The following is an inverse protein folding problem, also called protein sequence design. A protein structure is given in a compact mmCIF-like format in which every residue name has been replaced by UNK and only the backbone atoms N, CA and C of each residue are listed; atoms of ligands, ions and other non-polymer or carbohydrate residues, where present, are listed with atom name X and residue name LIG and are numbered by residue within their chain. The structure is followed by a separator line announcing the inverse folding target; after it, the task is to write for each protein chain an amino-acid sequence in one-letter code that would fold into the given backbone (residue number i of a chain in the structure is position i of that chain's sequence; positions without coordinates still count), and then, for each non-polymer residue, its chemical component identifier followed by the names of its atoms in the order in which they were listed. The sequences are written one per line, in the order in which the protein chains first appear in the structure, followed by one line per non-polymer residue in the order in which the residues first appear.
data_IF_857283756512
#
_entry.id   IF_857283756512
#
_cell.length_a   1.000
_cell.length_b   1.000
_cell.length_c   1.000
_cell.angle_alpha   90.00
_cell.angle_beta   90.00
_cell.angle_gamma   90.00
#
_symmetry.space_group_name_H-M   'P 1'
#
loop_
_entity.id
_entity.type
_entity.pdbx_description
1 polymer ?
#
# COMPACT_ATOMS: atom_id res chain seq x y z
N UNK A 1 -6.41 3.91 29.79
CA UNK A 1 -6.09 5.09 28.50
C UNK A 1 -4.33 4.18 28.18
N UNK A 2 -3.51 4.34 28.84
CA UNK A 2 -1.93 3.99 28.08
C UNK A 2 -2.29 2.61 27.76
N UNK A 3 -2.91 1.90 28.18
CA UNK A 3 -2.68 0.17 28.09
C UNK A 3 -3.71 0.03 26.69
N UNK A 4 -4.25 0.88 26.41
CA UNK A 4 -5.95 1.23 25.18
C UNK A 4 -4.86 1.98 24.03
N UNK A 5 -4.02 2.52 24.29
CA UNK A 5 -3.73 3.77 23.44
C UNK A 5 -1.85 2.66 22.86
N UNK A 6 -1.59 1.27 23.44
CA UNK A 6 -0.78 0.56 23.38
C UNK A 6 -1.73 -0.52 22.28
N UNK A 7 -2.45 -1.05 22.53
CA UNK A 7 -3.38 -1.82 22.02
C UNK A 7 -3.50 -1.40 20.15
N UNK A 8 -4.03 -0.10 20.46
CA UNK A 8 -5.01 0.94 19.01
C UNK A 8 -3.57 0.95 17.99
N UNK A 9 -2.54 1.40 18.86
CA UNK A 9 -1.12 1.72 18.22
C UNK A 9 -0.58 0.32 17.29
N UNK A 10 -0.74 -1.27 18.44
CA UNK A 10 -0.36 -1.92 18.10
C UNK A 10 -1.20 -2.36 16.42
N UNK A 11 -2.33 -2.09 16.80
CA UNK A 11 -3.31 -2.41 15.57
C UNK A 11 -3.12 -1.69 13.99
N UNK A 12 -2.39 -0.59 14.36
CA UNK A 12 -1.16 0.25 13.42
C UNK A 12 -0.61 -0.25 12.30
N UNK A 13 0.61 -0.42 13.90
CA UNK A 13 1.92 -0.64 13.14
C UNK A 13 1.91 -1.75 12.59
N UNK A 14 1.27 -2.94 12.44
CA UNK A 14 1.85 -3.77 11.20
C UNK A 14 1.41 -3.11 9.58
N UNK A 15 1.19 -2.12 9.58
CA UNK A 15 1.65 -1.39 8.19
C UNK A 15 3.07 -0.78 8.13
N UNK A 16 3.65 -0.37 9.33
CA UNK A 16 4.39 0.19 9.51
C UNK A 16 6.16 -0.29 9.66
N UNK A 17 5.76 -2.13 10.02
CA UNK A 17 7.26 -2.49 10.28
C UNK A 17 8.29 -2.49 9.01
N UNK A 18 8.08 -1.77 8.13
CA UNK A 18 8.77 -1.71 6.54
C UNK A 18 10.09 -0.74 6.82
N UNK A 19 9.75 0.54 7.77
CA UNK A 19 10.17 1.63 7.82
C UNK A 19 11.41 1.92 8.78
N UNK A 20 11.56 1.03 9.91
CA UNK A 20 12.64 1.34 10.87
C UNK A 20 13.76 -0.43 11.16
N UNK A 21 14.55 -0.74 9.78
CA UNK A 21 14.89 -1.74 9.43
C UNK A 21 16.19 -1.40 10.42
N UNK A 22 16.91 -0.96 11.43
CA UNK A 22 18.34 -1.36 11.75
C UNK A 22 18.65 -2.63 11.88
N UNK A 23 18.12 -3.47 12.07
CA UNK A 23 18.21 -4.94 11.97
C UNK A 23 17.30 -6.17 11.49
N UNK A 24 18.07 -6.50 10.17
CA UNK A 24 17.55 -6.83 9.17
C UNK A 24 16.62 -8.19 9.82
N UNK A 25 16.01 -8.56 10.35
CA UNK A 25 15.31 -9.84 10.39
C UNK A 25 14.66 -10.36 9.49
N UNK A 26 14.70 -11.81 9.07
CA UNK A 26 13.80 -12.38 7.76
C UNK A 26 12.51 -11.58 8.05
N UNK A 27 12.04 -12.10 6.36
CA UNK A 27 10.30 -11.63 6.43
C UNK A 27 9.90 -12.81 7.07
N UNK A 28 9.98 -14.02 6.96
CA UNK A 28 9.17 -14.81 7.59
C UNK A 28 9.28 -15.31 9.13
N UNK A 29 10.45 -14.36 9.63
CA UNK A 29 10.21 -14.01 11.19
C UNK A 29 9.62 -13.00 12.04
N UNK A 30 9.17 -11.77 10.47
CA UNK A 30 8.49 -10.84 10.91
C UNK A 30 7.02 -11.05 10.58
N UNK A 31 7.11 -11.99 9.71
CA UNK A 31 5.62 -12.09 9.30
C UNK A 31 4.79 -13.51 10.69
N UNK A 32 5.72 -14.09 11.22
CA UNK A 32 5.41 -14.98 11.87
C UNK A 32 5.25 -13.67 13.43
N UNK A 33 6.01 -13.43 13.54
CA UNK A 33 5.60 -12.03 14.73
C UNK A 33 4.61 -11.43 14.69
N UNK A 34 4.17 -11.19 13.31
CA UNK A 34 2.95 -10.62 12.81
C UNK A 34 1.53 -11.22 13.49
N UNK A 35 1.46 -12.43 12.81
CA UNK A 35 0.70 -13.59 13.38
C UNK A 35 0.53 -13.49 14.66
N UNK A 36 1.70 -14.41 15.38
CA UNK A 36 1.44 -13.95 17.04
C UNK A 36 0.92 -13.23 17.52
N UNK A 37 1.52 -11.66 17.17
CA UNK A 37 0.93 -10.35 17.81
C UNK A 37 -0.41 -10.20 17.48
N UNK A 38 -1.26 -11.05 16.27
CA UNK A 38 -2.41 -10.88 15.83
C UNK A 38 -3.24 -11.53 16.59
N UNK A 39 -2.67 -12.69 16.88
CA UNK A 39 -3.35 -14.01 18.16
C UNK A 39 -3.41 -13.71 19.09
N UNK A 40 -2.65 -12.63 19.48
CA UNK A 40 -2.04 -12.27 21.42
C UNK A 40 -3.22 -11.20 21.22
N UNK A 41 -3.76 -10.20 20.28
CA UNK A 41 -3.85 -9.38 20.65
C UNK A 41 -6.09 -9.78 20.36
N UNK A 42 -6.15 -10.77 19.64
CA UNK A 42 -7.45 -11.39 19.29
C UNK A 42 -7.95 -11.82 20.62
N UNK A 43 -7.03 -12.49 21.42
CA UNK A 43 -7.45 -13.17 22.84
C UNK A 43 -7.36 -11.98 23.92
N UNK A 44 -6.48 -10.87 23.80
CA UNK A 44 -7.16 -9.83 24.97
C UNK A 44 -8.22 -8.88 24.35
N UNK A 45 -8.78 -9.09 23.25
CA UNK A 45 -9.67 -7.94 22.84
C UNK A 45 -11.14 -9.57 23.24
N UNK A 46 -11.24 -10.48 23.04
CA UNK A 46 -12.12 -11.12 23.51
C UNK A 46 -12.61 -11.12 24.81
N UNK A 47 -11.38 -10.98 26.02
CA UNK A 47 -11.23 -11.05 27.13
C UNK A 47 -11.92 -9.46 27.56
N UNK A 48 -11.44 -8.54 27.31
CA UNK A 48 -12.32 -7.21 27.18
C UNK A 48 -13.50 -6.94 26.89
N UNK A 49 -13.94 -8.06 25.95
CA UNK A 49 -15.50 -8.00 25.26
C UNK A 49 -16.18 -8.40 26.36
N UNK A 50 -16.06 -9.83 26.95
CA UNK A 50 -16.51 -10.72 28.28
C UNK A 50 -16.80 -9.68 29.08
N UNK A 51 -15.74 -8.81 29.61
CA UNK A 51 -15.59 -7.84 30.60
C UNK A 51 -16.75 -6.64 30.38
N UNK A 52 -16.47 -5.86 29.25
CA UNK A 52 -17.72 -5.65 28.62
C UNK A 52 -19.09 -5.55 28.90
N UNK A 53 -19.48 -6.56 28.25
CA UNK A 53 -20.99 -7.77 28.53
C UNK A 53 -21.10 -7.49 30.03
N UNK A 54 -20.00 -7.79 30.61
CA UNK A 54 -20.66 -8.19 32.21
C UNK A 54 -20.84 -6.98 32.81
N UNK A 55 -20.42 -5.77 32.55
CA UNK A 55 -20.47 -4.29 32.97
C UNK A 55 -21.65 -4.07 31.84
N UNK A 56 -22.04 -4.68 30.96
CA UNK A 56 -23.38 -4.01 30.20
C UNK A 56 -23.03 -3.24 29.65
N UNK A 57 -21.80 -2.64 29.99
CA UNK A 57 -20.76 -1.03 28.82
C UNK A 57 -20.71 -1.04 27.30
N UNK A 58 -22.73 -1.01 26.94
CA UNK A 58 -22.56 -0.51 24.69
C UNK A 58 -21.47 -0.19 24.43
N UNK A 59 -20.83 1.02 25.11
CA UNK A 59 -19.99 1.97 24.38
C UNK A 59 -18.80 1.10 24.33
N UNK A 60 -18.03 0.30 24.86
CA UNK A 60 -17.22 -0.58 25.21
C UNK A 60 -17.07 -1.65 24.33
N UNK A 61 -18.41 -2.59 24.43
CA UNK A 61 -18.72 -2.94 23.27
C UNK A 61 -18.55 -3.07 21.94
N UNK A 62 -19.25 -1.89 21.61
CA UNK A 62 -19.23 -1.84 19.87
C UNK A 62 -17.92 -0.95 19.73
N UNK A 63 -17.15 -0.61 20.72
CA UNK A 63 -15.73 -0.46 20.72
C UNK A 63 -15.04 -1.76 20.44
N UNK A 64 -14.59 -2.75 20.85
CA UNK A 64 -13.87 -3.71 20.62
C UNK A 64 -14.53 -5.11 19.74
N UNK A 65 -16.20 -4.71 19.38
CA UNK A 65 -16.23 -5.09 18.26
C UNK A 65 -15.77 -4.73 16.21
N UNK A 66 -15.26 -3.34 16.86
CA UNK A 66 -14.67 -2.51 16.06
C UNK A 66 -13.48 -3.17 15.24
N UNK A 67 -12.60 -3.13 16.76
CA UNK A 67 -11.20 -3.54 16.72
C UNK A 67 -11.36 -4.94 16.17
N UNK A 68 -12.27 -6.11 16.81
CA UNK A 68 -12.29 -7.25 16.67
C UNK A 68 -12.20 -7.20 15.11
N UNK A 69 -13.15 -6.47 14.25
CA UNK A 69 -13.12 -6.83 12.94
C UNK A 69 -12.29 -6.43 11.99
N UNK A 70 -11.22 -5.04 11.99
CA UNK A 70 -9.99 -4.94 11.67
C UNK A 70 -9.07 -6.16 11.87
N UNK A 71 -8.95 -6.68 12.87
CA UNK A 71 -7.95 -7.84 13.12
C UNK A 71 -8.51 -9.34 12.63
N UNK A 72 -9.72 -9.38 12.37
CA UNK A 72 -10.34 -10.61 11.13
C UNK A 72 -9.90 -9.98 10.08
N UNK A 73 -10.24 -9.02 9.72
CA UNK A 73 -9.52 -8.60 8.38
C UNK A 73 -8.29 -9.08 8.23
N UNK A 74 -7.59 -8.34 8.87
CA UNK A 74 -5.72 -8.32 8.34
C UNK A 74 -5.17 -10.02 8.86
N UNK A 75 -5.75 -10.95 9.86
CA UNK A 75 -5.74 -12.25 10.16
C UNK A 75 -6.35 -12.83 8.83
N UNK A 76 -7.29 -12.64 8.09
CA UNK A 76 -8.08 -13.60 6.69
C UNK A 76 -6.71 -13.19 5.88
N UNK A 77 -5.62 -12.13 5.71
CA UNK A 77 -4.69 -11.85 4.46
C UNK A 77 -3.42 -12.65 4.63
N UNK A 78 -3.19 -12.96 5.66
CA UNK A 78 -1.92 -14.00 6.13
C UNK A 78 -1.77 -15.49 5.54
N UNK A 79 -2.50 -15.70 4.87
CA UNK A 79 -2.78 -16.86 4.06
C UNK A 79 -2.08 -16.23 2.61
N UNK A 80 -1.97 -14.95 2.36
CA UNK A 80 -1.33 -14.97 0.57
C UNK A 80 0.08 -15.21 1.46
N UNK A 81 0.70 -15.49 0.10
CA UNK A 81 1.93 -16.17 -0.32
C UNK A 81 3.02 -15.31 -0.61
N UNK A 82 2.33 -13.79 -1.46
CA UNK A 82 3.29 -12.49 -1.08
C UNK A 82 3.20 -12.06 -0.74
N UNK A 83 3.88 -10.97 0.25
CA UNK A 83 3.90 -10.18 0.93
C UNK A 83 3.25 -8.90 0.03
N UNK A 84 3.63 -8.39 -1.15
CA UNK A 84 2.70 -7.52 -2.01
C UNK A 84 1.11 -7.86 -2.06
N UNK A 85 0.61 -8.91 -1.85
CA UNK A 85 -0.58 -9.62 -1.90
C UNK A 85 -1.17 -9.31 -0.63
N UNK A 86 -0.50 -9.70 0.48
CA UNK A 86 -1.06 -9.42 1.99
C UNK A 86 -1.61 -8.12 1.72
N UNK A 87 -0.54 -7.06 2.13
CA UNK A 87 -0.93 -5.97 1.91
C UNK A 87 -1.75 -5.33 0.97
N UNK A 88 -1.50 -5.72 -0.23
CA UNK A 88 -3.20 -5.19 -0.76
C UNK A 88 -4.20 -5.58 -0.57
N UNK A 89 -4.29 -6.98 -0.09
CA UNK A 89 -5.51 -7.78 0.79
C UNK A 89 -5.69 -6.81 1.77
N UNK A 90 -5.15 -6.80 2.86
CA UNK A 90 -5.53 -5.93 4.44
C UNK A 90 -5.88 -4.73 3.88
N UNK A 91 -5.49 -4.07 3.10
CA UNK A 91 -5.83 -2.36 2.67
C UNK A 91 -7.24 -2.46 2.14
N UNK A 92 -7.52 -3.06 1.17
CA UNK A 92 -8.76 -3.27 0.78
C UNK A 92 -10.26 -3.98 1.78
N UNK A 93 -9.45 -4.72 2.46
CA UNK A 93 -10.29 -5.28 4.13
C UNK A 93 -10.43 -4.00 4.42
N UNK A 94 -9.67 -3.82 5.60
CA UNK A 94 -10.08 -2.61 5.93
C UNK A 94 -10.29 -1.11 5.64
N UNK A 95 -10.41 -0.93 4.52
CA UNK A 95 -11.09 0.71 3.61
C UNK A 95 -12.50 -0.09 3.47
N UNK A 96 -12.83 -1.23 3.35
CA UNK A 96 -14.19 -1.79 3.16
C UNK A 96 -14.77 -1.79 4.24
N UNK A 97 -14.31 -1.86 5.65
CA UNK A 97 -14.64 -1.81 6.87
C UNK A 97 -14.82 -0.22 7.38
N UNK A 98 -14.26 0.61 6.88
CA UNK A 98 -14.02 1.69 7.32
C UNK A 98 -15.43 2.42 6.44
N UNK A 99 -15.59 2.19 4.97
CA UNK A 99 -16.60 2.52 4.52
C UNK A 99 -18.06 2.03 5.16
N UNK A 100 -17.95 0.99 5.62
CA UNK A 100 -19.18 0.07 6.36
C UNK A 100 -19.24 1.24 7.68
N UNK A 101 -18.63 2.62 8.00
CA UNK A 101 -18.74 3.06 9.42
C UNK A 101 -17.93 2.69 10.45
N UNK A 102 -17.18 1.53 9.85
CA UNK A 102 -16.30 0.74 11.10
C UNK A 102 -15.66 1.76 11.39
N UNK A 103 -15.23 2.43 12.54
CA UNK A 103 -14.25 3.29 13.36
C UNK A 103 -13.27 3.63 13.26
N UNK A 104 -12.88 2.22 13.81
CA UNK A 104 -11.72 1.47 14.34
C UNK A 104 -10.78 1.66 12.79
N UNK A 105 -11.42 1.08 11.94
CA UNK A 105 -11.00 0.71 10.53
C UNK A 105 -10.83 2.09 9.61
N UNK A 106 -11.65 3.28 10.33
CA UNK A 106 -11.74 4.64 9.52
C UNK A 106 -10.04 5.35 10.51
N UNK A 107 -9.89 4.90 11.21
CA UNK A 107 -8.83 5.64 12.49
C UNK A 107 -7.80 4.91 11.29
N UNK A 108 -7.66 2.99 11.41
CA UNK A 108 -6.62 2.51 10.73
C UNK A 108 -5.90 3.50 9.38
N UNK A 109 -7.46 3.63 7.99
CA UNK A 109 -7.05 4.08 7.28
C UNK A 109 -6.58 5.23 7.42
N UNK A 110 -6.62 6.11 8.07
CA UNK A 110 -6.60 7.53 8.11
C UNK A 110 -4.23 7.26 8.68
N UNK A 111 -4.23 6.04 9.12
CA UNK A 111 -2.67 6.56 10.14
C UNK A 111 -2.38 5.53 8.92
N UNK A 112 -2.73 4.74 8.23
CA UNK A 112 -2.04 4.66 6.46
C UNK A 112 -1.34 5.71 5.49
N UNK A 113 -2.62 6.70 5.58
CA UNK A 113 -2.37 7.87 4.79
C UNK A 113 -1.25 8.82 5.85
N UNK A 114 -0.88 8.87 6.83
CA UNK A 114 0.14 9.15 7.51
C UNK A 114 1.35 8.71 7.59
N UNK A 115 1.90 7.33 7.02
CA UNK A 115 2.58 6.55 7.15
C UNK A 115 3.57 6.80 5.86
N UNK A 116 4.76 6.52 6.08
CA UNK A 116 5.46 6.75 4.90
C UNK A 116 5.27 5.53 3.88
N UNK A 117 5.70 5.36 2.63
CA UNK A 117 5.92 6.41 2.06
C UNK A 117 4.68 7.47 1.52
N UNK A 118 4.22 6.75 2.11
CA UNK A 118 2.59 7.56 1.34
C UNK A 118 1.91 8.85 1.54
N UNK A 119 2.96 10.13 2.46
CA UNK A 119 2.29 11.06 3.28
C UNK A 119 1.52 11.82 2.86
N UNK A 120 -0.01 11.17 3.01
CA UNK A 120 -1.20 12.23 2.55
C UNK A 120 -1.72 12.89 3.09
N UNK A 121 -1.31 13.76 3.96
CA UNK A 121 -2.09 14.51 5.39
C UNK A 121 -3.45 14.42 4.95
N UNK A 122 -3.58 15.54 3.76
CA UNK A 122 -5.39 15.96 3.59
C UNK A 122 -6.52 14.18 3.73
N UNK A 123 -6.27 13.02 2.86
CA UNK A 123 -6.25 12.24 2.90
C UNK A 123 -6.20 11.58 4.62
N UNK A 124 -5.14 11.74 5.68
CA UNK A 124 -5.20 11.61 6.78
C UNK A 124 -6.70 12.13 7.57
N UNK A 125 -6.85 13.56 7.51
CA UNK A 125 -6.68 14.18 7.84
C UNK A 125 -9.05 14.08 7.65
N UNK A 126 -9.11 13.68 6.57
CA UNK A 126 -10.11 13.43 5.93
C UNK A 126 -11.04 12.02 6.73
N UNK A 127 -10.12 11.03 6.87
CA UNK A 127 -10.43 9.66 7.46
C UNK A 127 -10.61 9.76 9.14
N UNK A 128 -9.89 10.75 9.64
CA UNK A 128 -10.10 10.78 11.05
C UNK A 128 -11.17 11.73 11.47
N UNK A 129 -11.43 12.45 10.50
CA UNK A 129 -12.69 13.78 10.54
C UNK A 129 -13.85 12.34 10.52
N UNK A 130 -14.00 11.65 9.54
CA UNK A 130 -14.89 10.86 9.67
C UNK A 130 -14.87 9.86 11.03
N UNK A 131 -14.18 9.28 11.16
CA UNK A 131 -13.65 8.50 12.38
C UNK A 131 -14.84 9.35 13.61
N UNK A 132 -14.53 10.66 14.13
CA UNK A 132 -14.52 11.47 14.98
C UNK A 132 -16.38 11.85 14.89
N UNK A 133 -16.56 12.36 13.40
CA UNK A 133 -17.99 12.86 13.08
C UNK A 133 -18.96 11.24 13.42
N UNK A 134 -18.03 10.26 13.31
CA UNK A 134 -18.79 8.64 13.33
C UNK A 134 -19.51 9.01 14.57
N UNK A 135 -20.67 8.44 14.81
CA UNK A 135 -21.97 8.31 16.18
C UNK A 135 -21.81 7.05 16.85
N UNK A 136 -21.35 5.67 16.10
CA UNK A 136 -20.68 4.73 16.92
C UNK A 136 -19.15 4.80 17.61
N UNK A 137 -18.61 5.83 17.78
CA UNK A 137 -17.24 6.30 18.14
C UNK A 137 -17.05 6.79 19.57
N UNK A 138 -16.95 5.71 19.97
CA UNK A 138 -16.80 6.18 21.77
C UNK A 138 -15.61 7.41 22.11
N UNK A 139 -16.47 8.25 23.08
CA UNK A 139 -15.75 9.60 23.73
C UNK A 139 -14.29 9.41 24.03
N UNK A 140 -13.49 8.08 24.69
CA UNK A 140 -12.56 8.15 24.57
C UNK A 140 -11.65 7.24 23.35
N UNK A 141 -12.39 7.38 22.76
CA UNK A 141 -11.58 6.87 21.62
C UNK A 141 -11.39 7.99 20.59
N UNK A 142 -12.43 8.92 20.98
CA UNK A 142 -12.58 9.90 20.02
C UNK A 142 -10.88 11.29 20.45
N UNK A 143 -10.69 11.30 21.83
CA UNK A 143 -9.53 11.72 22.43
C UNK A 143 -8.29 11.43 21.76
N UNK A 144 -8.75 10.09 21.47
CA UNK A 144 -7.17 9.70 21.39
C UNK A 144 -6.80 9.93 19.38
N UNK A 145 -8.08 10.07 18.74
CA UNK A 145 -8.18 10.49 17.36
C UNK A 145 -7.50 11.59 17.56
N UNK A 146 -8.13 12.60 18.15
CA UNK A 146 -8.18 13.79 18.16
C UNK A 146 -6.59 14.51 18.20
N UNK A 147 -5.76 13.18 19.47
CA UNK A 147 -4.24 13.78 19.46
C UNK A 147 -3.59 13.44 17.85
N UNK A 148 -3.65 12.37 16.87
CA UNK A 148 -3.59 12.40 16.12
C UNK A 148 -3.95 13.32 14.84
N UNK A 149 -4.95 13.64 14.92
CA UNK A 149 -5.14 15.07 13.95
C UNK A 149 -4.46 16.19 14.71
N UNK A 150 -4.18 16.33 15.49
CA UNK A 150 -3.34 17.69 15.96
C UNK A 150 -1.78 17.50 15.67
N UNK A 151 -1.43 16.01 16.15
CA UNK A 151 0.35 16.01 14.89
C UNK A 151 -0.28 15.94 13.66
N UNK A 152 -0.94 15.45 12.93
CA UNK A 152 -0.93 15.55 11.21
C UNK A 152 -1.15 17.01 10.84
N UNK A 153 -2.45 17.88 11.28
CA UNK A 153 -2.12 19.26 11.11
C UNK A 153 -0.72 20.15 11.98
N UNK A 154 -0.64 20.04 12.78
CA UNK A 154 0.52 20.19 13.24
C UNK A 154 1.78 20.28 11.84
N UNK A 155 2.43 18.68 11.25
CA UNK A 155 2.83 18.51 10.34
C UNK A 155 2.64 18.65 8.91
N UNK A 156 1.35 19.37 8.43
CA UNK A 156 0.87 20.13 7.31
C UNK A 156 1.33 21.88 7.38
N UNK A 157 1.18 22.29 8.84
CA UNK A 157 1.39 23.82 9.10
C UNK A 157 3.53 23.60 8.72
N UNK A 158 3.74 22.83 9.45
CA UNK A 158 5.34 22.70 9.45
C UNK A 158 6.09 22.16 8.14
N UNK A 159 5.63 21.55 7.30
CA UNK A 159 5.91 21.16 5.45
C UNK A 159 5.85 22.28 4.88
N UNK A 160 4.88 23.39 5.29
CA UNK A 160 4.45 24.46 3.84
C UNK A 160 3.48 23.62 2.89
N UNK A 161 2.96 22.48 2.95
CA UNK A 161 2.13 21.68 1.86
C UNK A 161 1.12 22.49 1.49
N UNK A 162 1.03 24.11 1.45
CA UNK A 162 0.22 24.74 1.47
C UNK A 162 0.00 25.58 -0.21
N UNK A 163 0.62 24.51 -1.00
CA UNK A 163 0.54 24.70 -2.46
C UNK A 163 0.43 23.38 -3.91
N UNK A 164 0.24 22.43 -2.73
CA UNK A 164 -0.39 21.02 -3.24
C UNK A 164 -1.88 21.49 -4.42
N UNK A 165 -1.58 21.47 -5.65
CA UNK A 165 -2.57 21.43 -6.69
C UNK A 165 -3.74 20.59 -5.44
N UNK A 166 -5.17 21.03 -6.24
CA UNK A 166 -5.79 20.24 -5.95
C UNK A 166 -5.96 18.63 -6.36
N UNK A 167 -6.22 18.00 -5.94
CA UNK A 167 -5.75 16.45 -6.41
C UNK A 167 -6.23 16.15 -7.67
N UNK A 168 -7.81 16.59 -8.35
CA UNK A 168 -8.55 16.41 -9.24
C UNK A 168 -7.37 17.09 -10.26
N UNK A 169 -7.27 18.32 -9.99
CA UNK A 169 -6.08 18.98 -11.05
C UNK A 169 -4.80 18.51 -11.09
N UNK A 170 -4.34 17.68 -9.97
CA UNK A 170 -3.28 17.46 -10.83
C UNK A 170 -3.26 15.64 -11.47
N UNK A 171 -4.90 15.14 -10.82
CA UNK A 171 -4.89 14.06 -11.54
C UNK A 171 -4.94 14.02 -13.45
N UNK A 172 -5.71 15.59 -13.57
CA UNK A 172 -6.32 15.89 -14.49
C UNK A 172 -4.90 16.07 -15.60
N UNK A 173 -3.40 16.59 -14.80
CA UNK A 173 -2.53 16.74 -15.53
C UNK A 173 -1.82 15.01 -15.86
N UNK A 174 -1.55 14.69 -14.85
CA UNK A 174 -1.85 13.18 -15.30
C UNK A 174 -2.21 12.47 -15.89
N UNK A 175 -3.93 12.69 -16.01
CA UNK A 175 -4.32 11.69 -17.14
C UNK A 175 -3.39 12.23 -18.74
N UNK A 176 -3.63 13.64 -18.29
CA UNK A 176 -3.37 14.63 -19.95
C UNK A 176 -2.12 14.12 -20.48
N UNK A 177 -0.90 14.01 -19.19
CA UNK A 177 0.43 13.59 -19.17
C UNK A 177 0.32 12.06 -20.16
N UNK A 178 -0.42 11.23 -19.61
CA UNK A 178 -0.53 9.94 -19.97
C UNK A 178 -1.10 9.69 -21.14
N UNK A 179 -2.14 10.21 -21.39
CA UNK A 179 -2.80 10.44 -22.84
C UNK A 179 -1.56 10.97 -24.19
N UNK A 180 -0.62 11.47 -23.85
CA UNK A 180 0.32 12.22 -24.55
C UNK A 180 1.56 11.30 -24.60
N UNK A 181 1.71 10.64 -23.48
CA UNK A 181 2.92 9.68 -23.64
C UNK A 181 2.30 8.26 -24.03
N UNK A 182 1.29 7.96 -24.63
CA UNK A 182 0.55 6.96 -25.35
C UNK A 182 0.64 7.28 -26.66
N UNK A 183 0.20 8.92 -26.86
CA UNK A 183 0.42 9.04 -28.90
C UNK A 183 1.53 8.81 -28.97
N UNK A 184 2.94 9.43 -28.46
CA UNK A 184 4.29 9.40 -28.54
C UNK A 184 4.97 7.80 -28.59
N UNK A 185 4.60 7.02 -27.29
CA UNK A 185 4.51 5.82 -27.67
C UNK A 185 4.20 5.26 -29.40
N UNK A 186 3.03 5.49 -29.30
CA UNK A 186 2.50 5.09 -30.53
C UNK A 186 3.03 5.48 -31.59
N UNK A 187 3.72 6.44 -31.64
CA UNK A 187 4.58 6.97 -32.92
C UNK A 187 6.08 6.21 -33.05
N UNK A 188 6.75 5.62 -31.75
CA UNK A 188 8.01 5.36 -31.36
C UNK A 188 7.77 3.88 -32.12
N UNK A 189 6.23 3.28 -31.66
CA UNK A 189 6.37 1.88 -32.06
C UNK A 189 5.87 1.98 -33.62
N UNK A 190 5.48 2.97 -34.45
CA UNK A 190 5.77 2.71 -35.92
C UNK A 190 6.79 2.76 -36.23
N UNK A 191 7.83 3.74 -35.70
CA UNK A 191 9.20 3.90 -36.16
C UNK A 191 9.47 2.74 -35.93
N UNK A 192 9.66 2.25 -35.10
CA UNK A 192 10.46 0.69 -34.50
C UNK A 192 9.72 0.05 -35.95
N UNK A 193 8.74 -0.25 -36.47
CA UNK A 193 8.53 -1.03 -36.63
C UNK A 193 8.87 -1.04 -38.50
N UNK A 194 8.88 0.48 -38.70
CA UNK A 194 9.63 0.62 -40.68
C UNK A 194 11.08 0.17 -40.27
N UNK A 195 12.07 1.08 -39.10
CA UNK A 195 13.27 0.50 -39.11
C UNK A 195 13.89 -1.00 -39.10
N UNK A 196 12.70 -2.19 -38.97
CA UNK A 196 12.71 -3.41 -38.26
C UNK A 196 13.77 -3.10 -36.70
N UNK A 197 13.71 -2.40 -36.13
CA UNK A 197 14.23 -2.67 -34.48
C UNK A 197 13.37 -3.50 -34.04
N UNK A 198 13.51 -4.68 -33.84
CA UNK A 198 12.41 -6.26 -33.39
C UNK A 198 12.82 -5.93 -31.82
N UNK A 199 13.57 -5.63 -31.38
CA UNK A 199 14.10 -5.36 -29.64
C UNK A 199 13.19 -4.42 -29.37
N UNK A 200 13.43 -2.81 -29.93
CA UNK A 200 12.79 -1.65 -29.47
C UNK A 200 10.88 -1.63 -29.43
N UNK A 201 10.85 -2.21 -30.63
CA UNK A 201 9.87 -3.09 -30.95
C UNK A 201 8.80 -3.44 -30.17
N UNK A 202 9.39 -4.77 -29.33
CA UNK A 202 8.92 -5.02 -28.07
C UNK A 202 8.60 -4.98 -27.28
N UNK A 203 9.89 -4.06 -26.78
CA UNK A 203 10.33 -3.46 -25.19
C UNK A 203 9.12 -2.18 -25.37
N UNK A 204 8.50 -1.61 -26.72
CA UNK A 204 7.37 -0.37 -26.43
C UNK A 204 6.30 -1.07 -26.43
N UNK A 205 5.82 -2.38 -26.92
CA UNK A 205 4.72 -2.97 -26.94
C UNK A 205 4.45 -3.58 -25.44
N UNK A 206 5.00 -4.12 -24.94
CA UNK A 206 5.26 -4.58 -23.46
C UNK A 206 5.04 -3.18 -22.71
N UNK A 207 5.16 -2.01 -22.72
CA UNK A 207 5.69 -0.61 -22.35
C UNK A 207 3.82 -0.22 -22.43
N UNK A 208 3.64 -0.39 -23.58
CA UNK A 208 2.43 -0.48 -24.05
C UNK A 208 0.90 -0.77 -23.28
N UNK A 209 1.14 -2.24 -23.35
CA UNK A 209 0.37 -2.79 -22.53
C UNK A 209 0.52 -2.15 -21.02
N UNK A 210 1.36 -2.49 -20.44
CA UNK A 210 1.67 -1.51 -19.09
C UNK A 210 0.16 -0.44 -18.82
N UNK A 211 0.94 0.40 -19.55
CA UNK A 211 -0.05 1.94 -19.74
C UNK A 211 -1.51 2.08 -19.92
N UNK A 212 -1.70 0.91 -20.87
CA UNK A 212 -3.08 0.61 -21.42
C UNK A 212 -3.52 0.03 -20.24
N UNK A 213 -3.00 -0.87 -19.15
CA UNK A 213 -3.79 -1.68 -18.04
C UNK A 213 -4.24 -0.61 -16.77
N UNK A 214 -2.99 0.29 -16.65
CA UNK A 214 -3.35 1.55 -15.59
C UNK A 214 -3.82 2.52 -15.80
N UNK A 215 -4.09 2.81 -17.04
CA UNK A 215 -4.69 4.42 -17.39
C UNK A 215 -6.13 4.06 -16.55
N UNK A 216 -6.97 2.60 -16.54
CA UNK A 216 -8.65 3.41 -15.97
C UNK A 216 -8.44 3.29 -14.21
N UNK A 217 -7.12 3.09 -13.73
CA UNK A 217 -6.55 3.41 -11.97
C UNK A 217 -6.69 4.98 -11.82
N UNK A 218 -6.67 6.08 -12.99
CA UNK A 218 -6.74 7.17 -12.89
C UNK A 218 -8.22 8.09 -12.83
N UNK A 219 -9.72 6.99 -12.88
CA UNK A 219 -10.78 7.72 -13.02
C UNK A 219 -10.45 7.25 -11.27
N UNK A 220 -10.04 6.89 -10.26
CA UNK A 220 -10.04 6.62 -9.04
C UNK A 220 -10.27 7.88 -8.38
N UNK A 221 -10.99 8.11 -6.84
CA UNK A 221 -11.05 9.40 -6.75
C UNK A 221 -9.53 10.14 -5.57
N UNK A 222 -9.61 8.31 -4.93
CA UNK A 222 -8.51 8.54 -3.90
C UNK A 222 -6.95 8.40 -4.56
N UNK A 223 -5.76 8.72 -4.22
CA UNK A 223 -4.29 8.63 -4.60
C UNK A 223 -3.92 7.05 -4.56
N UNK A 224 -4.03 6.69 -3.16
CA UNK A 224 -4.37 5.32 -2.70
C UNK A 224 -4.77 4.22 -3.52
N UNK A 225 -6.26 4.30 -3.61
CA UNK A 225 -6.85 3.88 -4.67
C UNK A 225 -6.05 3.37 -5.98
N UNK A 226 -5.76 4.80 -6.47
CA UNK A 226 -5.00 4.49 -7.77
C UNK A 226 -4.01 3.73 -7.65
N UNK A 227 -2.57 4.00 -6.37
CA UNK A 227 -1.68 3.41 -6.50
C UNK A 227 -1.75 1.80 -6.46
N UNK A 228 -3.35 1.55 -5.43
CA UNK A 228 -3.31 -0.25 -5.55
C UNK A 228 -3.99 -0.43 -6.29
N UNK A 229 -4.54 0.21 -6.94
CA UNK A 229 -5.07 -0.37 -8.79
C UNK A 229 -4.02 -0.57 -9.28
N UNK A 230 -2.83 0.42 -9.64
CA UNK A 230 -1.69 -0.03 -10.17
C UNK A 230 -0.92 -1.24 -10.06
N UNK A 231 -0.46 -1.41 -8.64
CA UNK A 231 0.23 -2.12 -8.08
C UNK A 231 -0.31 -3.39 -8.23
N UNK A 232 -1.77 -3.97 -8.53
CA UNK A 232 -2.70 -5.10 -9.13
C UNK A 232 -2.63 -4.98 -10.37
N UNK A 233 -2.48 -4.37 -11.33
CA UNK A 233 -2.22 -4.11 -12.49
C UNK A 233 -0.82 -4.66 -13.44
N UNK A 234 0.21 -4.15 -12.69
CA UNK A 234 2.00 -4.51 -12.64
C UNK A 234 1.75 -5.99 -11.94
N UNK A 235 1.35 -6.13 -11.22
CA UNK A 235 1.13 -7.62 -10.63
C UNK A 235 1.09 -8.59 -11.43
N UNK A 236 -0.64 -8.45 -11.93
CA UNK A 236 -1.25 -9.01 -13.17
C UNK A 236 -0.51 -9.84 -13.90
N UNK A 237 0.37 -8.58 -14.80
CA UNK A 237 1.17 -8.40 -15.98
C UNK A 237 2.06 -9.14 -15.80
N UNK A 238 2.84 -8.99 -14.83
CA UNK A 238 3.94 -9.70 -14.45
C UNK A 238 3.94 -11.19 -14.57
N UNK A 239 2.62 -11.58 -13.52
CA UNK A 239 2.13 -13.00 -13.88
C UNK A 239 2.03 -13.62 -14.95
N UNK A 240 1.90 -12.53 -16.03
CA UNK A 240 1.63 -13.43 -17.62
C UNK A 240 2.67 -12.81 -18.47
N UNK A 241 3.96 -12.72 -17.72
CA UNK A 241 4.79 -12.90 -18.29
C UNK A 241 5.40 -11.63 -19.17
N UNK A 242 4.62 -10.54 -19.03
CA UNK A 242 5.42 -9.13 -19.47
C UNK A 242 6.65 -8.79 -18.78
N UNK A 243 8.11 -8.46 -19.31
CA UNK A 243 9.32 -8.83 -18.95
C UNK A 243 9.13 -7.38 -18.12
N UNK A 244 8.52 -6.60 -18.92
CA UNK A 244 8.89 -5.01 -17.96
C UNK A 244 7.97 -4.87 -17.14
N UNK A 245 6.76 -5.30 -16.71
CA UNK A 245 6.01 -5.36 -15.17
C UNK A 245 6.88 -6.10 -14.54
N UNK A 246 7.10 -7.07 -14.86
CA UNK A 246 8.39 -8.02 -13.70
C UNK A 246 9.22 -7.38 -13.63
N UNK A 247 10.19 -6.62 -14.35
CA UNK A 247 11.77 -5.24 -14.10
C UNK A 247 10.47 -4.20 -12.91
N UNK A 248 9.48 -3.74 -13.24
CA UNK A 248 8.86 -2.77 -12.34
C UNK A 248 8.44 -3.30 -10.86
N UNK A 249 8.15 -4.46 -10.73
CA UNK A 249 8.03 -5.16 -9.81
C UNK A 249 8.91 -5.02 -8.52
N UNK A 250 10.08 -5.92 -9.31
CA UNK A 250 11.27 -5.76 -8.89
C UNK A 250 11.96 -4.30 -7.89
N UNK A 251 11.42 -3.32 -9.02
CA UNK A 251 12.04 -1.51 -8.34
C UNK A 251 10.73 -1.76 -7.17
N UNK A 252 9.47 -2.15 -7.03
CA UNK A 252 8.35 -1.33 -6.16
C UNK A 252 9.04 -2.26 -4.89
N UNK A 253 9.52 -3.53 -4.95
CA UNK A 253 9.99 -4.65 -3.78
C UNK A 253 11.22 -3.85 -3.61
N UNK A 254 12.31 -3.20 -4.28
CA UNK A 254 13.16 -2.69 -3.88
C UNK A 254 13.30 -1.30 -3.24
N UNK A 255 12.38 -0.58 -3.36
CA UNK A 255 11.72 1.04 -3.17
C UNK A 255 10.96 1.08 -2.06
N UNK A 256 9.78 0.50 -2.17
CA UNK A 256 8.42 0.54 -1.85
C UNK A 256 8.08 -0.01 -0.68
N UNK A 257 8.39 -1.75 -1.20
CA UNK A 257 7.99 -2.21 0.17
C UNK A 257 9.46 -3.34 1.03
N UNK A 258 10.38 -2.81 0.24
CA UNK A 258 12.04 -2.79 1.20
C UNK A 258 11.75 -4.06 1.06
N UNK A 259 11.41 -5.27 0.58
CA UNK A 259 11.69 -6.67 0.07
C UNK A 259 12.52 -6.89 -0.92
N UNK A 260 14.24 -7.09 -0.40
CA UNK A 260 15.23 -7.28 -0.98
C UNK A 260 14.90 -8.81 -2.05
N UNK A 261 14.91 -9.58 -1.12
CA UNK A 261 14.76 -10.74 -1.55
C UNK A 261 13.65 -10.77 -2.45
N UNK A 262 12.45 -10.34 -2.60
CA UNK A 262 11.10 -10.21 -3.60
C UNK A 262 12.08 -9.77 -4.79
N UNK A 263 12.48 -8.54 -4.60
CA UNK A 263 13.09 -7.62 -5.56
C UNK A 263 13.66 -8.37 -6.70
N UNK A 264 15.08 -9.32 -5.65
CA UNK A 264 16.27 -10.12 -6.68
C UNK A 264 15.03 -11.19 -7.17
N UNK A 265 14.24 -12.06 -6.91
CA UNK A 265 13.25 -13.22 -7.26
C UNK A 265 12.60 -12.01 -8.57
N UNK A 266 12.21 -11.00 -8.39
CA UNK A 266 11.32 -10.80 -9.90
C UNK A 266 12.27 -10.24 -10.74
N UNK A 267 13.78 -9.79 -10.65
CA UNK A 267 14.54 -9.18 -11.49
C UNK A 267 15.20 -10.53 -12.23
N UNK A 268 15.66 -11.56 -11.43
CA UNK A 268 15.90 -13.13 -11.91
C UNK A 268 14.67 -13.25 -13.33
N UNK A 269 13.39 -13.19 -12.93
CA UNK A 269 12.04 -13.61 -13.36
C UNK A 269 11.96 -12.64 -14.35
N UNK A 270 12.31 -11.39 -14.52
CA UNK A 270 12.42 -10.58 -16.23
C UNK A 270 13.32 -10.96 -16.81
N UNK A 271 14.75 -11.17 -16.06
CA UNK A 271 16.53 -11.22 -17.19
C UNK A 271 15.92 -12.67 -17.74
N UNK A 272 15.26 -13.39 -17.18
CA UNK A 272 15.06 -15.37 -17.74
C UNK A 272 14.01 -15.47 -18.61
N UNK A 273 13.34 -14.02 -18.99
CA UNK A 273 11.91 -14.37 -18.91
C UNK A 273 12.28 -14.49 -20.90
N UNK A 274 11.76 -15.07 -21.64
CA UNK A 274 12.06 -15.81 -23.33
C UNK A 274 11.61 -13.90 -23.95
N UNK A 275 10.76 -13.29 -23.45
CA UNK A 275 10.18 -12.40 -23.95
C UNK A 275 11.65 -11.00 -23.76
N UNK A 276 12.30 -10.99 -22.99
CA UNK A 276 13.17 -10.10 -22.44
C UNK A 276 14.00 -9.52 -23.72
N UNK A 277 14.37 -8.69 -24.43
CA UNK A 277 15.06 -7.79 -25.59
C UNK A 277 16.70 -7.89 -24.71
N UNK A 278 17.65 -8.74 -25.66
CA UNK A 278 18.78 -8.90 -25.61
C UNK A 278 19.22 -7.54 -24.83
N UNK A 279 19.45 -6.39 -25.70
CA UNK A 279 19.45 -4.78 -25.51
C UNK A 279 18.88 -3.95 -24.22
N UNK A 280 17.81 -4.94 -23.44
CA UNK A 280 17.79 -4.55 -22.30
C UNK A 280 17.49 -5.11 -20.93
N UNK A 281 18.40 -6.53 -21.21
CA UNK A 281 18.87 -7.28 -19.87
C UNK A 281 19.84 -6.95 -19.46
N UNK A 282 21.10 -6.07 -19.65
CA UNK A 282 21.98 -4.93 -18.72
C UNK A 282 21.61 -3.88 -17.91
N UNK A 283 20.34 -3.20 -18.17
CA UNK A 283 19.93 -2.34 -17.40
C UNK A 283 19.16 -3.04 -16.24
N UNK A 284 18.58 -4.51 -16.18
CA UNK A 284 17.57 -4.99 -15.32
C UNK A 284 19.29 -6.25 -14.27
N UNK A 285 19.92 -6.49 -14.86
CA UNK A 285 21.52 -6.67 -14.19
C UNK A 285 21.92 -5.54 -13.55
N UNK A 286 21.89 -4.27 -14.14
CA UNK A 286 22.55 -3.22 -13.04
C UNK A 286 21.58 -2.96 -11.75
N UNK A 287 20.29 -3.10 -12.12
CA UNK A 287 19.22 -2.95 -11.21
C UNK A 287 19.46 -4.49 -10.18
N UNK A 288 19.20 -5.41 -10.65
CA UNK A 288 19.90 -6.47 -9.73
C UNK A 288 21.22 -6.66 -8.64
N UNK A 289 22.37 -5.83 -9.23
CA UNK A 289 23.56 -6.16 -8.55
C UNK A 289 23.23 -4.92 -7.33
N UNK A 290 22.87 -4.06 -7.92
CA UNK A 290 22.58 -2.96 -6.94
C UNK A 290 21.91 -3.41 -5.62
N UNK A 291 20.61 -4.27 -5.66
CA UNK A 291 20.04 -4.99 -4.52
C UNK A 291 21.19 -5.63 -3.98
N UNK A 292 21.97 -6.39 -4.67
CA UNK A 292 22.60 -7.41 -4.27
C UNK A 292 23.61 -7.16 -3.44
N UNK A 293 24.17 -6.42 -3.59
CA UNK A 293 25.06 -5.40 -3.25
C UNK A 293 24.66 -4.58 -1.90
N UNK A 294 23.35 -4.45 -1.69
CA UNK A 294 22.65 -3.82 -0.49
C UNK A 294 22.22 -4.89 0.56
N UNK A 295 22.65 -6.62 0.43
CA UNK A 295 22.49 -7.66 1.25
C UNK A 295 23.33 -8.61 1.65
N UNK A 296 24.79 -7.94 1.00
CA UNK A 296 26.01 -8.59 1.71
C UNK A 296 26.38 -7.77 2.87
#
# INVERSE_FOLDING_TARGET
MKRLQKLVFLCSISFLVCANAKEAKSISETLQEQKETTHELKQEIQKKRQEALAQQDKSALIMWDNIEAVLEAKSGCFKKKEELEMHLCIYESIKKLAESGNFAAQDTVAKTYMAKPQENYPMALHWFKIALENPNTPNEYKEYILEDVKKVEGLVKENKLVNEKPLSESLQEDMAYIDHEQQNLAKEIKKAALSKDLDSLKMLKELESVFSAQKPCFELKEEYDIQVCMLKQIKSLADKGNFFAQHQLGNIYENSIENKAMAIKWYNTAIKNPKTPKSYIPQIESDLQRVKSKTS
#
